data_IF_185411899828
#
_entry.id   IF_185411899828
#
_cell.length_a   1.000
_cell.length_b   1.000
_cell.length_c   1.000
_cell.angle_alpha   90.00
_cell.angle_beta   90.00
_cell.angle_gamma   90.00
#
_symmetry.space_group_name_H-M   'P 1'
#
loop_
_entity.id
_entity.type
_entity.pdbx_description
1 polymer ?
#
# COMPACT_ATOMS: atom_id res chain seq x y z
N UNK A 1 10.77 13.32 9.03
CA UNK A 1 10.28 12.36 8.73
C UNK A 1 10.38 12.05 7.48
N UNK A 2 10.87 10.98 6.19
CA UNK A 2 10.67 10.99 4.89
C UNK A 2 10.33 9.51 4.52
N UNK A 3 8.46 9.65 4.08
CA UNK A 3 7.73 8.57 3.80
C UNK A 3 8.42 7.96 2.31
N UNK A 4 8.54 6.96 2.20
CA UNK A 4 9.68 6.16 0.66
C UNK A 4 8.60 5.10 0.66
N UNK A 5 7.81 5.10 -0.74
CA UNK A 5 7.34 3.94 -1.60
C UNK A 5 8.03 3.75 -2.31
N UNK A 6 8.31 2.58 -3.03
CA UNK A 6 8.56 1.61 -4.30
C UNK A 6 7.63 1.12 -4.51
N UNK A 7 7.17 1.03 -6.11
CA UNK A 7 6.23 0.40 -6.80
C UNK A 7 6.69 -0.01 -8.32
N UNK A 8 5.93 -0.89 -8.24
CA UNK A 8 6.06 -1.64 -9.88
C UNK A 8 4.66 -2.19 -9.75
N UNK A 9 4.21 -1.77 -11.47
CA UNK A 9 2.63 -2.75 -11.95
C UNK A 9 3.32 -3.30 -13.15
N UNK A 10 2.66 -4.60 -13.02
CA UNK A 10 3.55 -5.77 -13.95
C UNK A 10 2.07 -5.95 -15.17
N UNK A 11 2.48 -6.54 -16.51
CA UNK A 11 1.64 -6.81 -17.37
C UNK A 11 0.64 -7.65 -16.93
N UNK A 12 0.81 -8.69 -15.69
CA UNK A 12 -0.46 -9.34 -15.38
C UNK A 12 -1.35 -8.43 -14.79
N UNK A 13 -1.30 -7.25 -14.20
CA UNK A 13 -2.08 -6.52 -13.46
C UNK A 13 -1.76 -6.47 -11.85
N UNK A 14 -0.66 -7.23 -11.43
CA UNK A 14 -0.36 -7.17 -10.04
C UNK A 14 0.48 -5.97 -10.01
N UNK A 15 0.52 -5.74 -8.79
CA UNK A 15 1.24 -4.80 -8.03
C UNK A 15 2.62 -5.23 -7.10
N UNK A 16 3.43 -4.32 -7.12
CA UNK A 16 4.29 -5.03 -5.83
C UNK A 16 4.49 -3.40 -5.30
N UNK A 17 4.14 -3.27 -3.81
CA UNK A 17 4.80 -2.25 -3.10
C UNK A 17 5.42 -2.29 -1.55
N UNK A 18 6.33 -1.89 -1.63
CA UNK A 18 6.91 -1.34 -0.45
C UNK A 18 7.23 0.02 -0.38
N UNK A 19 7.29 -0.07 1.11
CA UNK A 19 6.87 1.33 2.17
C UNK A 19 7.25 1.39 3.06
N UNK A 20 7.42 2.75 3.83
CA UNK A 20 8.21 2.50 5.31
C UNK A 20 6.94 3.78 6.07
N UNK A 21 5.38 3.98 6.09
CA UNK A 21 4.42 4.71 6.83
C UNK A 21 5.26 4.79 8.03
N UNK A 22 4.37 5.69 8.78
CA UNK A 22 4.53 6.25 10.20
C UNK A 22 3.33 5.62 10.60
N UNK A 23 2.09 5.13 9.90
CA UNK A 23 0.73 5.35 10.62
C UNK A 23 0.50 3.55 10.03
N UNK A 24 -1.01 3.36 10.63
CA UNK A 24 -1.12 1.77 10.30
C UNK A 24 -2.33 2.06 9.27
N UNK A 25 -2.77 1.52 7.87
CA UNK A 25 -4.08 1.79 6.99
C UNK A 25 -4.84 0.81 7.82
N UNK A 26 -6.07 1.53 7.52
CA UNK A 26 -7.49 1.06 8.28
C UNK A 26 -8.03 0.55 6.80
N UNK A 27 -7.82 0.69 5.61
CA UNK A 27 -8.35 0.18 4.21
C UNK A 27 -7.30 -0.80 3.97
N UNK A 28 -8.38 -1.82 3.31
CA UNK A 28 -8.21 -3.34 3.11
C UNK A 28 -7.14 -2.73 1.93
N UNK A 29 -5.90 -3.82 1.73
CA UNK A 29 -4.99 -4.03 0.52
C UNK A 29 -6.17 -4.71 -0.34
N UNK A 30 -6.39 -4.65 -2.12
CA UNK A 30 -6.91 -5.31 -2.74
C UNK A 30 -5.74 -6.87 -2.85
N UNK A 31 -6.45 -7.49 -3.27
CA UNK A 31 -6.12 -9.06 -3.92
C UNK A 31 -4.35 -8.86 -4.81
N UNK A 32 -4.92 -8.15 -5.72
CA UNK A 32 -3.82 -7.90 -6.45
C UNK A 32 -2.53 -7.02 -6.22
N UNK A 33 -2.76 -6.65 -5.21
CA UNK A 33 -1.55 -5.43 -4.74
C UNK A 33 -0.63 -6.43 -3.57
N UNK A 34 0.34 -7.53 -3.84
CA UNK A 34 1.47 -7.14 -2.98
C UNK A 34 2.22 -5.67 -1.69
N UNK A 35 1.66 -5.33 -1.17
CA UNK A 35 2.00 -4.75 0.10
C UNK A 35 2.72 -4.83 1.15
N UNK A 36 3.70 -4.22 1.46
CA UNK A 36 4.11 -4.87 2.04
C UNK A 36 5.15 -2.82 3.27
N UNK A 37 4.58 -3.18 4.56
CA UNK A 37 4.62 -2.06 5.42
C UNK A 37 5.90 -2.24 6.21
N UNK A 38 7.40 -1.40 6.40
CA UNK A 38 8.11 -1.40 7.12
C UNK A 38 8.25 0.12 8.52
N UNK A 39 7.00 -0.52 8.85
CA UNK A 39 6.73 1.10 9.67
C UNK A 39 7.93 1.50 10.33
N UNK A 40 8.79 2.73 10.28
CA UNK A 40 9.21 3.82 10.84
C UNK A 40 10.65 2.99 10.21
N UNK A 41 10.80 2.52 9.29
CA UNK A 41 12.39 1.66 8.63
C UNK A 41 12.74 2.92 7.69
N UNK A 42 13.83 3.30 7.87
CA UNK A 42 14.54 5.03 7.21
C UNK A 42 15.90 4.43 6.33
N UNK A 43 16.21 2.68 6.06
CA UNK A 43 17.45 2.29 5.32
C UNK A 43 16.74 2.49 4.16
N UNK A 44 16.75 3.09 3.18
CA UNK A 44 16.65 3.25 1.97
C UNK A 44 17.01 2.31 1.49
N UNK A 45 18.19 1.91 0.97
CA UNK A 45 19.06 0.57 0.84
C UNK A 45 18.51 -0.81 0.76
N UNK A 46 18.06 -0.27 2.41
CA UNK A 46 17.44 -2.38 2.57
C UNK A 46 16.11 -1.99 2.16
N UNK A 47 15.32 -0.77 1.90
CA UNK A 47 13.63 -0.95 1.60
C UNK A 47 14.09 -1.01 -0.26
N UNK A 48 15.07 -0.32 -0.94
CA UNK A 48 14.50 -0.82 -2.13
C UNK A 48 15.74 -2.37 -2.18
N UNK A 49 16.34 -3.12 -1.48
CA UNK A 49 17.03 -4.56 -1.73
C UNK A 49 15.64 -5.21 -1.56
N UNK A 50 14.76 -4.74 -0.92
CA UNK A 50 13.65 -5.75 -0.74
C UNK A 50 12.52 -5.54 -1.28
N UNK A 51 12.36 -4.48 -1.70
CA UNK A 51 11.22 -4.10 -3.03
C UNK A 51 11.68 -5.20 -4.32
N UNK A 52 13.44 -4.78 -5.07
CA UNK A 52 13.97 -5.84 -5.95
C UNK A 52 13.99 -6.86 -5.77
N UNK A 53 13.91 -7.74 -4.55
CA UNK A 53 13.76 -9.02 -4.32
C UNK A 53 12.36 -9.49 -4.47
N UNK A 54 11.11 -9.03 -3.94
CA UNK A 54 10.25 -9.17 -3.99
C UNK A 54 9.26 -8.69 -5.26
N UNK A 55 9.81 -7.81 -6.26
CA UNK A 55 9.34 -7.48 -7.53
C UNK A 55 9.70 -8.67 -8.33
N UNK A 56 10.78 -9.47 -8.44
CA UNK A 56 12.09 -10.37 -9.60
C UNK A 56 10.92 -11.40 -8.68
N UNK A 57 11.18 -12.01 -7.66
CA UNK A 57 10.14 -13.08 -7.30
C UNK A 57 8.76 -13.19 -7.95
N UNK A 58 7.58 -11.48 -7.73
CA UNK A 58 6.47 -11.74 -7.85
C UNK A 58 6.53 -11.39 -9.68
N UNK A 59 7.07 -11.51 -10.18
CA UNK A 59 7.49 -10.97 -11.52
C UNK A 59 7.48 -12.49 -12.55
N UNK A 60 8.52 -12.91 -11.78
CA UNK A 60 8.32 -14.21 -12.66
C UNK A 60 8.18 -14.48 -13.82
N UNK A 61 9.24 -13.68 -14.86
CA UNK A 61 9.30 -13.99 -16.50
C UNK A 61 8.11 -12.42 -16.81
N UNK A 62 6.94 -11.97 -16.00
CA UNK A 62 6.29 -10.77 -16.45
C UNK A 62 7.65 -9.46 -16.45
N UNK A 63 6.78 -8.46 -17.58
CA UNK A 63 7.38 -7.14 -17.87
C UNK A 63 6.53 -6.04 -16.67
N UNK A 64 7.80 -5.38 -16.09
CA UNK A 64 7.39 -4.18 -15.27
C UNK A 64 6.91 -2.96 -16.62
N UNK A 65 5.84 -2.72 -15.52
CA UNK A 65 5.17 -1.28 -16.53
C UNK A 65 5.27 -0.18 -16.18
N UNK A 66 5.91 0.94 -17.16
CA UNK A 66 5.41 2.02 -16.31
C UNK A 66 4.23 2.72 -16.73
N UNK A 67 3.16 2.76 -15.53
CA UNK A 67 1.77 3.43 -16.08
C UNK A 67 2.17 4.98 -16.14
N UNK A 68 3.35 5.83 -15.97
CA UNK A 68 3.15 6.86 -16.16
C UNK A 68 3.31 7.10 -17.80
N UNK A 69 4.36 6.46 -18.19
CA UNK A 69 4.52 6.55 -19.88
C UNK A 69 3.60 5.68 -20.75
N UNK A 70 2.88 5.00 -20.20
CA UNK A 70 2.20 4.17 -21.04
C UNK A 70 0.77 4.22 -20.90
N UNK A 71 0.24 4.60 -19.62
CA UNK A 71 -1.56 4.68 -19.50
C UNK A 71 -1.73 6.69 -19.29
N UNK A 72 -1.01 6.72 -18.97
CA UNK A 72 -0.72 8.52 -18.45
C UNK A 72 0.06 9.25 -19.60
N UNK A 73 0.55 8.89 -20.04
CA UNK A 73 1.80 9.80 -21.39
C UNK A 73 2.18 10.47 -20.59
N UNK A 74 2.96 10.39 -19.40
CA UNK A 74 3.56 11.21 -18.54
C UNK A 74 3.61 12.49 -17.84
N UNK A 75 1.69 12.13 -17.81
CA UNK A 75 1.07 13.38 -16.56
C UNK A 75 1.24 12.73 -15.55
N UNK A 76 2.09 13.09 -14.30
CA UNK A 76 1.83 12.26 -13.45
C UNK A 76 1.09 13.18 -12.31
N UNK A 77 0.41 14.04 -12.77
CA UNK A 77 -0.57 14.75 -11.97
C UNK A 77 -1.75 13.83 -12.25
N UNK A 78 -1.95 13.54 -13.36
CA UNK A 78 -3.21 13.20 -13.89
C UNK A 78 -3.52 11.31 -13.59
N UNK A 79 -1.65 11.00 -13.23
CA UNK A 79 -1.55 9.45 -12.56
C UNK A 79 -2.26 9.24 -10.92
N UNK A 80 -1.58 10.32 -10.57
CA UNK A 80 -1.94 10.54 -8.79
C UNK A 80 -3.78 10.72 -8.88
N UNK A 81 -3.68 11.58 -9.56
CA UNK A 81 -5.48 12.36 -9.51
C UNK A 81 -6.03 10.90 -9.65
N UNK A 82 -6.22 9.96 -10.48
CA UNK A 82 -7.11 8.64 -11.18
C UNK A 82 -6.61 7.31 -9.83
N UNK A 83 -5.52 7.26 -9.38
CA UNK A 83 -5.35 6.55 -8.53
C UNK A 83 -5.80 6.73 -7.34
N UNK A 84 -5.96 7.44 -6.60
CA UNK A 84 -6.25 8.15 -5.43
C UNK A 84 -7.88 8.09 -5.97
N UNK A 85 -8.18 8.32 -7.17
CA UNK A 85 -10.01 8.50 -7.18
C UNK A 85 -10.07 6.65 -7.14
N UNK A 86 -9.37 5.70 -7.78
CA UNK A 86 -9.86 4.29 -8.29
C UNK A 86 -9.58 3.74 -6.38
N UNK A 87 -9.09 4.35 -5.45
CA UNK A 87 -8.76 3.53 -3.97
C UNK A 87 -9.97 4.38 -3.22
N UNK A 88 -10.15 5.65 -3.52
CA UNK A 88 -11.63 5.77 -3.03
C UNK A 88 -12.96 5.33 -3.14
N UNK A 89 -12.94 5.28 -4.86
CA UNK A 89 -14.15 4.48 -5.07
C UNK A 89 -14.58 3.16 -4.75
N UNK A 90 -13.07 2.04 -4.35
CA UNK A 90 -12.94 1.04 -3.71
C UNK A 90 -13.78 1.12 -2.73
N UNK A 91 -13.15 2.01 -1.44
CA UNK A 91 -14.02 2.26 -0.58
C UNK A 91 -15.12 2.51 -0.21
N UNK A 92 -15.70 3.57 -1.30
CA UNK A 92 -16.80 3.68 -1.65
C UNK A 92 -17.97 2.08 -1.72
N UNK A 93 -17.23 1.47 -2.61
CA UNK A 93 -17.77 -0.16 -3.26
C UNK A 93 -17.61 -1.38 -1.88
N UNK A 94 -17.09 -0.94 -0.93
CA UNK A 94 -17.09 -1.01 0.09
C UNK A 94 -17.85 -1.24 1.46
N UNK A 95 -18.54 -0.07 0.64
CA UNK A 95 -19.54 0.77 2.07
C UNK A 95 -18.73 1.34 3.26
N UNK A 96 -17.56 1.84 3.12
CA UNK A 96 -16.74 2.45 4.19
C UNK A 96 -16.83 4.08 3.79
N UNK A 97 -16.83 4.18 2.36
CA UNK A 97 -17.56 5.73 2.49
C UNK A 97 -18.42 5.60 1.54
N UNK A 98 -18.66 6.64 1.03
CA UNK A 98 -19.78 7.18 0.18
C UNK A 98 -19.57 8.69 -0.33
N UNK A 99 -19.96 9.05 -1.42
CA UNK A 99 -19.87 10.51 -2.03
C UNK A 99 -20.95 11.33 -1.80
N UNK A 100 -20.78 12.21 -1.11
CA UNK A 100 -21.17 13.61 -0.95
C UNK A 100 -21.71 14.39 -2.32
N UNK A 101 -22.33 14.20 -3.25
CA UNK A 101 -22.42 15.07 -4.45
C UNK A 101 -22.68 16.25 -4.77
N UNK A 102 -23.59 17.28 -3.18
CA UNK A 102 -23.72 18.19 -2.72
C UNK A 102 -22.43 18.89 -2.82
N UNK A 103 -21.26 18.36 -1.89
CA UNK A 103 -19.90 18.93 -1.64
C UNK A 103 -19.47 18.54 -2.50
N UNK A 104 -19.45 17.45 -3.74
CA UNK A 104 -18.12 17.06 -4.13
C UNK A 104 -17.12 16.39 -3.32
N UNK A 105 -17.27 15.34 -2.31
CA UNK A 105 -16.18 14.80 -1.43
C UNK A 105 -16.70 13.76 -1.01
N UNK A 106 -15.78 12.52 -0.59
CA UNK A 106 -15.65 11.27 -0.13
C UNK A 106 -16.02 11.64 1.20
N UNK A 107 -16.90 10.96 1.83
CA UNK A 107 -17.34 10.96 3.42
C UNK A 107 -17.15 9.45 3.89
N UNK A 108 -17.04 8.92 5.33
CA UNK A 108 -17.52 8.15 5.76
C UNK A 108 -18.48 7.41 5.76
N UNK A 109 -18.95 6.44 5.79
CA UNK A 109 -20.31 6.04 6.48
C UNK A 109 -20.25 5.67 7.84
N UNK A 110 -21.32 5.50 9.17
CA UNK A 110 -21.40 5.71 10.43
C UNK A 110 -20.24 4.19 10.58
N UNK A 111 -20.57 3.06 10.02
CA UNK A 111 -19.63 1.98 10.13
C UNK A 111 -18.63 2.02 9.59
N UNK A 112 -17.97 2.42 8.44
CA UNK A 112 -16.64 2.67 8.44
C UNK A 112 -15.52 3.64 9.20
N UNK A 113 -16.44 4.54 10.00
CA UNK A 113 -15.89 5.90 11.02
C UNK A 113 -15.84 5.14 12.08
N UNK A 114 -17.03 3.88 12.57
CA UNK A 114 -17.04 3.66 13.50
C UNK A 114 -15.90 2.00 13.51
N UNK A 115 -15.28 1.31 12.43
CA UNK A 115 -14.40 0.67 12.35
C UNK A 115 -13.06 1.26 12.03
N UNK A 116 -12.85 1.87 11.12
CA UNK A 116 -11.78 3.17 11.59
C UNK A 116 -11.04 3.37 12.39
N UNK A 117 -12.09 3.64 13.50
CA UNK A 117 -11.76 4.32 14.86
C UNK A 117 -11.15 3.31 15.94
N UNK A 118 -11.78 1.96 15.72
CA UNK A 118 -11.26 1.38 16.82
C UNK A 118 -10.62 0.23 16.66
N UNK A 119 -9.86 0.29 14.92
CA UNK A 119 -8.76 -0.41 14.12
C UNK A 119 -7.75 0.95 14.93
N UNK A 120 -7.57 2.18 15.16
CA UNK A 120 -6.98 3.00 15.34
C UNK A 120 -6.53 4.00 16.78
N UNK A 121 -7.27 2.36 17.96
CA UNK A 121 -7.19 2.72 18.93
C UNK A 121 -6.44 1.83 19.75
N UNK A 122 -5.84 1.77 20.88
CA UNK A 122 -5.23 0.85 22.10
C UNK A 122 -7.05 0.12 22.55
N UNK A 123 -6.96 -1.36 22.50
CA UNK A 123 -5.01 -1.79 22.07
C UNK A 123 -5.24 -2.56 20.58
N UNK A 124 -5.90 -2.95 19.89
CA UNK A 124 -6.00 -2.83 19.18
C UNK A 124 -4.88 -2.21 17.53
N UNK A 125 -4.74 -1.41 17.99
CA UNK A 125 -3.78 -0.58 16.89
C UNK A 125 -2.20 -1.18 17.28
N UNK A 126 -1.80 -1.57 18.44
CA UNK A 126 -0.41 -1.98 18.96
C UNK A 126 -0.35 -3.61 18.67
N UNK A 127 -1.56 -4.49 18.76
CA UNK A 127 -1.92 -5.90 17.97
C UNK A 127 -1.70 -5.63 16.56
N UNK A 128 -1.97 -4.30 15.82
CA UNK A 128 -2.19 -4.85 14.45
C UNK A 128 -0.52 -4.31 13.89
N UNK A 129 0.05 -3.25 15.00
CA UNK A 129 1.19 -3.04 14.19
C UNK A 129 2.19 -4.42 15.26
N UNK A 130 2.08 -4.87 15.52
CA UNK A 130 3.13 -6.08 16.00
C UNK A 130 2.69 -7.19 15.11
N UNK A 131 1.53 -7.64 14.82
CA UNK A 131 1.11 -8.49 13.65
C UNK A 131 1.83 -8.11 12.64
N UNK A 132 2.06 -6.71 11.73
CA UNK A 132 2.77 -6.62 11.07
C UNK A 132 3.83 -6.64 10.49
N UNK A 133 5.07 -6.27 12.07
CA UNK A 133 6.36 -6.70 12.12
C UNK A 133 6.15 -7.91 12.10
N UNK A 134 5.55 -8.92 12.91
CA UNK A 134 5.71 -10.51 12.41
C UNK A 134 6.10 -10.71 11.07
N UNK A 135 5.04 -10.04 10.57
CA UNK A 135 4.51 -10.56 8.99
C UNK A 135 5.69 -10.32 8.61
N UNK A 136 6.48 -9.35 8.25
CA UNK A 136 7.26 -8.81 7.49
C UNK A 136 8.67 -9.58 7.68
N UNK A 137 8.75 -9.85 9.41
CA UNK A 137 10.05 -10.91 9.65
C UNK A 137 9.40 -12.50 8.90
N UNK A 138 8.31 -12.54 9.05
CA UNK A 138 8.54 -13.95 8.00
C UNK A 138 8.58 -14.04 6.82
N UNK A 139 8.13 -12.73 5.86
CA UNK A 139 8.83 -12.55 4.76
C UNK A 139 10.40 -12.09 4.39
N UNK A 140 11.02 -11.77 5.44
CA UNK A 140 12.62 -11.16 5.32
C UNK A 140 12.90 -12.48 5.40
N UNK A 141 12.50 -13.68 6.46
CA UNK A 141 13.12 -15.16 6.24
C UNK A 141 12.63 -15.79 4.96
N UNK A 142 11.39 -15.81 4.69
CA UNK A 142 10.86 -16.57 3.15
C UNK A 142 11.86 -15.74 1.98
N UNK A 143 12.11 -14.92 2.23
CA UNK A 143 12.84 -14.18 0.82
C UNK A 143 14.07 -14.04 1.18
N UNK A 144 15.06 -14.71 2.51
CA UNK A 144 16.34 -14.27 2.66
C UNK A 144 17.03 -13.33 2.68
N UNK A 145 16.33 -12.82 3.44
CA UNK A 145 16.46 -10.90 3.36
C UNK A 145 16.98 -11.28 4.91
N UNK A 146 18.53 -10.48 5.36
CA UNK A 146 18.78 -10.49 6.27
C UNK A 146 18.24 -8.59 6.87
N UNK A 147 17.80 -8.50 7.88
CA UNK A 147 17.94 -7.02 8.18
C UNK A 147 19.58 -6.40 8.54
N UNK A 148 19.72 -5.40 7.08
CA UNK A 148 21.12 -4.99 7.61
C UNK A 148 21.24 -3.79 8.58
N UNK A 149 22.16 -4.39 9.74
CA UNK A 149 22.39 -3.40 10.46
C UNK A 149 22.33 -1.53 10.12
#
# INVERSE_FOLDING_TARGET
MSYVEFQVEFTSGVEVNVLNPNIINIFTVPDHIVKYRFLGNRNLKFLYSVFEKIADKTGNFRQRVDPLATKYRGDPVEMVRQDMLKELNREVERGWMYVNQSAQEYRYTILGAFRGTWQLLFPLKQMRMAANRRRNRQLLDEHGISEVD
#
